data_IF_426946331961
#
_entry.id   IF_426946331961
#
_cell.length_a   1.000
_cell.length_b   1.000
_cell.length_c   1.000
_cell.angle_alpha   90.00
_cell.angle_beta   90.00
_cell.angle_gamma   90.00
#
_symmetry.space_group_name_H-M   'P 1'
#
loop_
_entity.id
_entity.type
_entity.pdbx_description
1 polymer ?
#
# COMPACT_ATOMS: atom_id res chain seq x y z
N UNK A 1 -17.42 1.02 16.48
CA UNK A 1 -17.13 1.12 14.92
C UNK A 1 -15.49 0.37 15.08
N UNK A 2 -14.80 0.27 16.10
CA UNK A 2 -13.50 -1.30 16.21
C UNK A 2 -14.09 -2.29 16.04
N UNK A 3 -14.89 -2.65 17.06
CA UNK A 3 -15.42 -3.94 16.38
C UNK A 3 -15.51 -4.62 15.00
N UNK A 4 -16.67 -3.30 14.54
CA UNK A 4 -17.22 -3.79 13.23
C UNK A 4 -16.15 -3.92 12.56
N UNK A 5 -14.99 -2.80 12.38
CA UNK A 5 -13.93 -3.09 11.46
C UNK A 5 -12.62 -4.22 11.51
N UNK A 6 -12.82 -4.39 12.86
CA UNK A 6 -11.80 -5.84 12.82
C UNK A 6 -11.81 -7.06 12.77
N UNK A 7 -13.60 -7.21 12.43
CA UNK A 7 -14.34 -8.77 12.51
C UNK A 7 -15.20 -8.35 10.98
N UNK A 8 -14.84 -7.21 10.35
CA UNK A 8 -15.06 -6.52 8.51
C UNK A 8 -16.41 -7.08 8.89
N UNK A 9 -17.09 -6.22 9.28
CA UNK A 9 -18.75 -6.48 10.02
C UNK A 9 -19.59 -4.79 9.10
N UNK A 10 -18.47 -4.34 8.14
CA UNK A 10 -19.39 -3.11 7.82
C UNK A 10 -20.89 -3.65 7.23
N UNK A 11 -21.15 -4.66 6.54
CA UNK A 11 -22.48 -4.69 5.67
C UNK A 11 -23.25 -5.39 6.69
N UNK A 12 -23.38 -5.67 7.85
CA UNK A 12 -23.52 -6.76 8.53
C UNK A 12 -23.92 -6.27 10.03
N UNK A 13 -23.58 -5.13 10.54
CA UNK A 13 -23.39 -4.25 12.13
C UNK A 13 -24.84 -4.58 12.72
N UNK A 14 -25.69 -4.27 11.59
CA UNK A 14 -27.22 -4.59 12.20
C UNK A 14 -27.90 -6.04 11.84
N UNK A 15 -26.86 -6.61 11.83
CA UNK A 15 -27.66 -7.89 11.76
C UNK A 15 -26.90 -9.38 12.12
N UNK A 16 -26.00 -9.18 13.24
CA UNK A 16 -24.74 -10.33 12.98
C UNK A 16 -25.88 -11.82 13.10
N UNK A 17 -24.84 -12.85 12.49
CA UNK A 17 -25.84 -14.25 12.48
C UNK A 17 -25.42 -14.72 14.21
N UNK A 18 -26.42 -15.44 14.71
CA UNK A 18 -26.42 -16.15 16.05
C UNK A 18 -25.35 -17.42 15.95
N UNK A 19 -24.21 -17.37 16.67
CA UNK A 19 -22.92 -18.27 16.61
C UNK A 19 -21.73 -17.72 16.00
N UNK A 20 -21.94 -16.40 15.19
CA UNK A 20 -20.66 -15.80 14.76
C UNK A 20 -19.41 -15.73 16.15
N UNK A 21 -18.60 -16.12 15.94
CA UNK A 21 -17.16 -15.42 16.74
C UNK A 21 -16.98 -13.91 16.41
N UNK A 22 -16.87 -13.42 17.34
CA UNK A 22 -16.12 -11.97 17.38
C UNK A 22 -14.45 -11.87 17.80
N UNK A 23 -13.53 -11.61 16.86
CA UNK A 23 -12.21 -10.84 17.62
C UNK A 23 -12.42 -9.81 18.31
N UNK A 24 -12.14 -9.38 19.52
CA UNK A 24 -11.76 -8.52 20.26
C UNK A 24 -10.75 -8.03 20.73
N UNK A 25 -10.25 -6.95 20.19
CA UNK A 25 -9.09 -6.68 20.34
C UNK A 25 -9.25 -5.38 21.70
N UNK A 26 -8.70 -5.95 22.75
CA UNK A 26 -8.28 -5.06 24.03
C UNK A 26 -7.04 -4.58 23.93
N UNK A 27 -6.54 -3.10 23.93
CA UNK A 27 -5.83 -2.53 24.34
C UNK A 27 -4.89 -2.33 25.05
N UNK A 28 -3.69 -2.79 25.39
CA UNK A 28 -2.63 -2.79 26.56
C UNK A 28 -2.35 -1.22 27.29
N UNK A 29 -2.05 -0.12 26.24
CA UNK A 29 -1.59 0.72 27.03
C UNK A 29 -2.61 2.01 25.92
N UNK A 30 -2.92 3.02 26.70
CA UNK A 30 -3.97 4.37 25.65
C UNK A 30 -3.50 5.52 26.25
N UNK A 31 -3.06 6.06 25.59
CA UNK A 31 -2.32 7.94 25.63
C UNK A 31 -4.02 8.72 25.26
N UNK A 32 -4.12 9.86 26.22
CA UNK A 32 -4.98 11.01 25.93
C UNK A 32 -4.02 11.93 25.53
N UNK A 33 -4.30 12.55 24.80
CA UNK A 33 -3.90 13.74 23.91
C UNK A 33 -3.76 15.01 24.49
N UNK A 34 -2.26 15.73 25.11
CA UNK A 34 -2.29 16.78 25.90
C UNK A 34 -2.33 17.81 24.80
N UNK A 35 -2.35 19.46 25.23
CA UNK A 35 -2.11 20.11 24.18
C UNK A 35 -0.39 20.52 24.14
N UNK A 36 -0.07 20.54 22.81
CA UNK A 36 1.47 20.80 22.13
C UNK A 36 1.45 19.64 21.69
N UNK A 37 1.39 18.13 21.79
CA UNK A 37 1.48 17.13 21.57
C UNK A 37 1.36 16.52 19.83
N UNK A 38 2.47 16.05 19.39
CA UNK A 38 2.63 15.39 18.25
C UNK A 38 2.60 14.01 18.16
N UNK A 39 2.11 13.46 16.89
CA UNK A 39 2.42 12.00 16.89
C UNK A 39 4.09 11.14 17.17
N UNK A 40 4.76 12.14 16.65
CA UNK A 40 6.29 11.91 16.74
C UNK A 40 7.04 11.69 17.94
N UNK A 41 6.33 12.92 19.07
CA UNK A 41 6.65 13.00 20.37
C UNK A 41 6.34 11.36 21.30
N UNK A 42 4.78 11.43 21.02
CA UNK A 42 3.95 10.36 21.69
C UNK A 42 5.03 9.17 20.94
N UNK A 43 4.92 8.77 19.78
CA UNK A 43 5.74 7.47 19.43
C UNK A 43 7.12 7.65 20.22
N UNK A 44 7.80 8.27 20.35
CA UNK A 44 9.25 8.45 20.74
C UNK A 44 8.81 8.12 22.29
N UNK A 45 7.80 8.89 23.06
CA UNK A 45 7.89 8.90 24.49
C UNK A 45 6.94 7.22 24.84
N UNK A 46 6.58 6.39 23.90
CA UNK A 46 5.81 5.09 24.17
C UNK A 46 7.39 4.01 23.95
N UNK A 47 8.23 4.45 22.76
CA UNK A 47 9.12 3.41 21.86
C UNK A 47 8.60 3.36 21.12
N UNK A 48 7.43 3.65 20.51
CA UNK A 48 6.91 3.34 19.45
C UNK A 48 6.80 3.90 18.00
N UNK A 49 6.38 3.74 16.90
CA UNK A 49 6.31 4.57 15.50
C UNK A 49 5.18 5.11 15.27
N UNK A 50 5.56 6.20 14.27
CA UNK A 50 4.24 6.95 14.09
C UNK A 50 3.63 5.88 13.28
N UNK A 51 3.69 4.98 12.53
CA UNK A 51 3.13 3.84 11.09
C UNK A 51 2.63 2.96 12.32
N UNK A 52 3.19 2.54 13.24
CA UNK A 52 2.10 1.99 14.54
C UNK A 52 1.48 2.96 15.15
N UNK A 53 1.38 3.95 15.20
CA UNK A 53 0.19 4.82 15.64
C UNK A 53 -0.85 4.68 14.80
N UNK A 54 -0.77 5.30 13.40
CA UNK A 54 -1.63 5.54 12.55
C UNK A 54 -2.27 3.32 12.53
N UNK A 55 -1.66 2.37 12.46
CA UNK A 55 -2.24 1.31 12.63
C UNK A 55 -3.26 0.89 13.39
N UNK A 56 -2.92 1.11 14.41
CA UNK A 56 -3.69 0.96 15.81
C UNK A 56 -4.83 2.05 16.12
N UNK A 57 -4.51 3.07 15.47
CA UNK A 57 -5.93 4.59 15.11
C UNK A 57 -6.33 4.70 13.63
N UNK A 58 -6.96 4.20 13.44
CA UNK A 58 -6.90 4.00 11.74
C UNK A 58 -8.08 5.13 11.58
N UNK A 59 -8.91 5.76 12.61
CA UNK A 59 -9.27 7.22 12.18
C UNK A 59 -8.27 8.31 11.98
N UNK A 60 -7.03 7.71 12.45
CA UNK A 60 -5.99 9.18 12.04
C UNK A 60 -5.95 9.21 10.41
N UNK A 61 -6.12 8.26 10.12
CA UNK A 61 -6.39 8.35 8.19
C UNK A 61 -4.73 8.75 7.60
N UNK A 62 -3.92 8.74 8.26
CA UNK A 62 -2.51 8.95 7.81
C UNK A 62 -2.50 10.86 8.22
N UNK A 63 -3.28 11.38 8.87
CA UNK A 63 -3.23 12.84 9.27
C UNK A 63 -2.46 12.80 10.67
N UNK A 64 -1.67 13.65 10.47
CA UNK A 64 -1.22 13.98 11.86
C UNK A 64 -1.37 15.11 13.11
N UNK A 65 -2.29 14.84 12.60
CA UNK A 65 -3.53 16.27 13.44
C UNK A 65 -4.26 15.49 14.35
N UNK A 66 -3.67 15.63 15.74
CA UNK A 66 -4.57 15.27 16.97
C UNK A 66 -4.76 16.37 17.70
N UNK A 67 -5.62 15.85 18.19
CA UNK A 67 -6.50 16.90 19.20
C UNK A 67 -6.40 16.72 20.43
N UNK A 68 -6.40 17.85 21.75
CA UNK A 68 -6.30 17.70 23.35
C UNK A 68 -7.82 17.00 23.61
N UNK A 69 -7.33 15.92 24.18
CA UNK A 69 -8.71 15.16 24.91
C UNK A 69 -8.81 13.75 24.08
N UNK A 70 -8.24 13.39 22.64
CA UNK A 70 -8.24 12.62 21.92
C UNK A 70 -7.52 11.23 22.83
N UNK A 71 -8.21 10.21 22.42
CA UNK A 71 -7.53 9.11 23.29
C UNK A 71 -6.74 8.06 22.07
N UNK A 72 -5.44 7.88 22.03
CA UNK A 72 -4.56 7.00 21.17
C UNK A 72 -4.80 5.72 21.69
N UNK A 73 -4.74 4.45 20.99
CA UNK A 73 -4.17 3.51 21.17
C UNK A 73 -2.47 3.09 21.05
N UNK A 74 -1.96 2.71 21.84
CA UNK A 74 -0.40 2.83 22.02
C UNK A 74 0.00 1.44 21.31
N UNK A 75 -0.64 0.79 22.12
CA UNK A 75 0.13 -0.80 21.66
C UNK A 75 -1.33 -2.05 22.24
N UNK A 76 -1.16 -3.06 21.59
CA UNK A 76 -2.24 -4.01 22.35
C UNK A 76 -1.18 -5.12 23.32
N UNK A 77 -1.30 -6.06 24.17
CA UNK A 77 -0.87 -6.63 25.12
C UNK A 77 -0.26 -7.94 24.18
N UNK A 78 -0.48 -8.61 22.85
CA UNK A 78 -0.20 -9.48 22.34
C UNK A 78 1.83 -9.49 21.54
N UNK A 79 2.21 -10.60 22.07
CA UNK A 79 3.45 -10.38 21.26
C UNK A 79 3.83 -10.74 19.71
N UNK A 80 4.28 -10.23 18.69
CA UNK A 80 4.39 -10.80 17.51
C UNK A 80 4.82 -11.79 17.49
N UNK A 81 3.83 -13.22 17.04
CA UNK A 81 4.41 -14.31 16.33
C UNK A 81 5.70 -14.58 15.64
N UNK A 82 5.42 -13.81 14.77
CA UNK A 82 6.76 -13.36 13.53
C UNK A 82 6.40 -12.46 12.82
N UNK A 83 7.21 -11.63 12.23
CA UNK A 83 7.41 -10.83 11.42
C UNK A 83 7.27 -10.97 9.86
N UNK A 84 6.35 -10.76 9.09
CA UNK A 84 6.48 -11.39 7.47
C UNK A 84 5.98 -9.72 6.71
N UNK A 85 6.58 -9.88 5.38
CA UNK A 85 6.31 -9.18 4.67
C UNK A 85 4.95 -9.21 3.94
N UNK A 86 4.15 -8.46 3.69
CA UNK A 86 2.87 -8.14 3.10
C UNK A 86 2.94 -7.54 1.62
N UNK A 87 2.62 -7.87 0.90
CA UNK A 87 2.65 -6.65 -0.76
C UNK A 87 1.27 -6.89 -1.08
N UNK A 88 0.96 -6.01 -2.09
CA UNK A 88 -0.40 -5.97 -2.51
C UNK A 88 -0.43 -5.50 -4.14
N UNK A 89 -1.24 -5.92 -4.74
CA UNK A 89 -1.63 -4.91 -6.10
C UNK A 89 -2.80 -3.76 -5.96
N UNK A 90 -3.11 -2.80 -6.59
CA UNK A 90 -3.82 -1.85 -6.38
C UNK A 90 -4.18 -0.92 -7.62
N UNK A 91 -5.51 -1.19 -8.37
CA UNK A 91 -5.95 -0.32 -9.34
C UNK A 91 -6.11 1.11 -8.69
N UNK A 92 -5.61 2.07 -10.13
CA UNK A 92 -5.94 3.72 -9.84
C UNK A 92 -7.09 3.96 -9.10
N UNK A 93 -7.99 3.59 -9.73
CA UNK A 93 -9.11 4.00 -9.03
C UNK A 93 -9.93 3.35 -7.32
N UNK A 94 -8.69 2.69 -6.87
CA UNK A 94 -8.60 2.46 -5.61
C UNK A 94 -8.94 3.43 -4.63
N UNK A 95 -10.13 3.34 -3.37
CA UNK A 95 -10.73 4.76 -2.72
C UNK A 95 -9.48 4.85 -1.99
N UNK A 96 -9.29 6.67 -1.56
CA UNK A 96 -8.30 6.65 -0.64
C UNK A 96 -8.50 5.98 0.73
N UNK A 97 -9.78 5.97 1.36
CA UNK A 97 -10.04 5.53 2.35
C UNK A 97 -9.13 4.07 2.56
N UNK A 98 -9.53 3.11 1.62
CA UNK A 98 -8.93 1.89 1.29
C UNK A 98 -7.52 2.16 1.86
N UNK A 99 -6.86 2.92 0.83
CA UNK A 99 -5.51 2.86 1.28
C UNK A 99 -4.91 3.28 2.53
N UNK A 100 -5.85 4.34 3.11
CA UNK A 100 -5.28 4.55 4.52
C UNK A 100 -5.58 3.80 5.63
N UNK A 101 -6.27 2.84 5.25
CA UNK A 101 -7.02 1.12 6.30
C UNK A 101 -5.48 0.65 6.30
N UNK A 102 -5.02 0.20 4.74
CA UNK A 102 -4.20 -0.62 4.37
C UNK A 102 -2.57 -0.89 4.35
N UNK A 103 -2.58 -0.07 3.69
CA UNK A 103 -1.13 0.68 4.05
C UNK A 103 -0.01 0.64 5.02
N UNK A 104 -0.93 1.12 6.25
CA UNK A 104 -0.04 0.98 7.69
C UNK A 104 0.03 -0.63 7.68
N UNK A 105 -0.39 -1.54 6.89
CA UNK A 105 0.01 -2.72 7.80
C UNK A 105 0.76 -3.57 5.89
N UNK A 106 0.82 -2.87 5.25
CA UNK A 106 1.79 -3.09 4.11
C UNK A 106 3.60 -2.78 4.12
N UNK A 107 4.04 -3.67 3.85
CA UNK A 107 5.87 -3.80 3.50
C UNK A 107 5.91 -2.91 2.05
N UNK A 108 4.98 -3.40 1.00
CA UNK A 108 5.03 -3.02 -0.48
C UNK A 108 3.70 -3.12 -1.16
N UNK A 109 3.91 -1.80 -1.83
CA UNK A 109 2.29 -1.47 -2.28
C UNK A 109 2.72 -1.37 -4.01
N UNK A 110 1.88 -2.13 -5.09
CA UNK A 110 2.29 -1.91 -6.60
C UNK A 110 0.71 -1.19 -7.09
N UNK A 111 1.17 -0.16 -8.05
CA UNK A 111 0.40 0.91 -8.82
C UNK A 111 -0.46 -0.40 -9.94
N UNK A 112 -1.54 -1.09 -10.38
CA UNK A 112 -1.50 -1.83 -11.36
C UNK A 112 -2.00 -1.23 -12.44
N UNK A 113 -1.14 -1.12 -13.66
CA UNK A 113 -0.16 -1.27 -14.16
C UNK A 113 0.63 -0.28 -14.92
N UNK A 114 2.03 -0.22 -14.77
CA UNK A 114 2.82 0.09 -16.13
C UNK A 114 2.57 -1.21 -16.97
N UNK A 115 2.09 -0.06 -18.59
CA UNK A 115 2.66 -0.72 -19.83
C UNK A 115 3.96 -0.41 -20.47
N UNK A 116 3.94 -0.64 -21.46
CA UNK A 116 4.50 -0.22 -22.94
C UNK A 116 4.45 -0.59 -24.28
N UNK A 117 5.36 0.64 -24.90
CA UNK A 117 4.48 0.87 -26.40
C UNK A 117 6.13 -0.50 -27.29
N UNK A 118 5.85 -0.69 -28.24
CA UNK A 118 6.53 -1.91 -29.25
C UNK A 118 8.02 -0.83 -29.48
N UNK A 119 8.09 0.45 -29.68
CA UNK A 119 9.13 1.63 -29.05
C UNK A 119 10.23 1.39 -27.88
N UNK A 120 9.41 0.78 -26.64
CA UNK A 120 9.69 0.82 -25.33
C UNK A 120 9.50 2.19 -24.31
N UNK A 121 8.65 2.68 -25.25
CA UNK A 121 8.02 3.70 -24.33
C UNK A 121 7.25 3.40 -22.83
N UNK A 122 7.20 3.90 -22.00
CA UNK A 122 6.02 3.44 -20.77
C UNK A 122 5.24 4.06 -20.90
N UNK A 123 4.02 3.21 -20.69
CA UNK A 123 2.22 3.69 -20.47
C UNK A 123 1.75 3.47 -18.87
N UNK A 124 1.99 4.90 -18.57
CA UNK A 124 1.50 4.82 -16.92
C UNK A 124 0.33 4.72 -16.41
N UNK A 125 0.07 4.24 -15.49
CA UNK A 125 -0.99 4.69 -14.39
C UNK A 125 -0.99 5.16 -13.72
N UNK A 126 -2.41 5.76 -13.42
CA UNK A 126 -2.59 7.21 -12.48
C UNK A 126 -2.36 6.78 -11.63
N UNK A 127 -1.01 6.65 -10.75
CA UNK A 127 -0.49 6.49 -9.54
C UNK A 127 -0.04 7.16 -8.52
N UNK A 128 -0.32 8.44 -8.96
CA UNK A 128 0.25 9.50 -7.56
C UNK A 128 -0.38 9.56 -6.12
N UNK A 129 -1.66 9.35 -6.25
CA UNK A 129 -2.30 9.08 -4.57
C UNK A 129 -2.08 8.16 -4.01
N UNK A 130 -1.75 7.20 -5.23
CA UNK A 130 -1.34 5.89 -4.16
C UNK A 130 0.30 5.76 -3.33
N UNK A 131 1.02 6.46 -4.45
CA UNK A 131 2.80 6.94 -4.38
C UNK A 131 2.30 7.45 -3.03
N UNK A 132 1.50 8.63 -3.04
CA UNK A 132 1.41 9.93 -2.15
C UNK A 132 1.23 9.11 -0.76
N UNK A 133 0.32 8.07 -0.71
CA UNK A 133 -0.21 7.91 0.24
C UNK A 133 1.01 6.60 1.34
N UNK A 134 1.50 5.95 0.18
CA UNK A 134 2.73 5.11 0.64
C UNK A 134 3.58 5.57 1.54
N UNK A 135 3.99 6.78 0.77
CA UNK A 135 5.20 7.68 1.25
C UNK A 135 5.00 8.23 2.90
N UNK A 136 3.63 8.61 3.03
CA UNK A 136 2.94 8.85 4.35
C UNK A 136 3.20 7.50 5.52
N UNK A 137 2.52 6.47 4.81
CA UNK A 137 2.92 5.22 5.93
C UNK A 137 4.27 4.41 5.78
N UNK A 138 5.11 5.09 5.00
CA UNK A 138 6.35 4.10 4.81
C UNK A 138 6.44 3.14 4.10
N UNK A 139 5.33 2.79 3.41
CA UNK A 139 4.89 1.33 2.74
C UNK A 139 5.91 1.52 1.62
N UNK A 140 7.18 0.55 0.87
CA UNK A 140 7.65 0.72 -0.16
C UNK A 140 6.93 0.79 -1.58
N UNK A 141 6.95 1.67 -2.10
CA UNK A 141 6.15 1.27 -3.98
C UNK A 141 7.30 0.77 -4.66
N UNK A 142 6.83 -0.36 -5.35
CA UNK A 142 7.12 -0.88 -6.38
C UNK A 142 6.60 -0.81 -7.55
N UNK A 143 7.26 -0.70 -8.94
CA UNK A 143 6.77 -0.46 -10.01
C UNK A 143 6.45 -1.82 -10.78
N UNK A 144 4.83 -1.75 -10.78
CA UNK A 144 4.38 -3.18 -11.81
C UNK A 144 4.46 -2.87 -13.08
N UNK A 145 5.14 -3.73 -13.50
CA UNK A 145 5.24 -3.87 -15.64
C UNK A 145 4.55 -4.96 -15.78
N UNK A 146 3.77 -4.44 -16.87
CA UNK A 146 3.25 -5.91 -17.63
C UNK A 146 2.87 -5.17 -18.99
N UNK A 147 2.36 -6.22 -19.78
CA UNK A 147 2.71 -6.49 -21.45
C UNK A 147 1.27 -5.39 -21.79
N UNK A 148 0.48 -4.65 -21.06
CA UNK A 148 0.03 -3.45 -21.02
C UNK A 148 0.36 -2.70 -22.24
N UNK A 149 -0.54 -2.65 -22.93
CA UNK A 149 -0.91 -1.55 -24.53
C UNK A 149 -1.10 -0.23 -24.16
N UNK A 150 -1.19 0.44 -24.47
CA UNK A 150 -1.52 2.43 -24.83
C UNK A 150 -3.19 1.94 -25.41
N UNK A 151 -3.70 0.67 -25.62
CA UNK A 151 -5.24 0.50 -26.08
C UNK A 151 -5.69 0.17 -24.23
N UNK A 152 -5.21 0.01 -23.48
CA UNK A 152 -5.63 -0.73 -22.24
C UNK A 152 -6.15 -1.87 -22.36
N UNK A 153 -4.95 -3.19 -23.10
CA UNK A 153 -5.16 -4.16 -23.75
C UNK A 153 -4.10 -5.39 -23.24
N UNK A 154 -4.20 -6.31 -22.93
CA UNK A 154 -2.54 -6.72 -22.47
C UNK A 154 -2.24 -7.82 -23.71
N UNK A 155 -0.79 -7.64 -24.26
CA UNK A 155 -0.58 -8.28 -25.35
C UNK A 155 0.90 -9.26 -25.28
N UNK A 156 0.40 -10.24 -25.34
CA UNK A 156 1.73 -11.18 -25.40
C UNK A 156 2.71 -11.07 -26.70
N UNK A 157 2.19 -10.50 -27.56
CA UNK A 157 3.40 -10.12 -29.02
C UNK A 157 4.15 -9.09 -27.86
N UNK A 158 3.87 -8.01 -26.85
CA UNK A 158 5.06 -7.31 -26.98
C UNK A 158 6.37 -8.22 -25.95
N UNK A 159 5.69 -8.96 -24.96
CA UNK A 159 7.44 -9.80 -24.86
C UNK A 159 7.66 -10.40 -25.00
N UNK A 160 7.39 -10.99 -26.81
CA UNK A 160 7.93 -11.63 -27.69
C UNK A 160 9.12 -10.98 -28.52
N UNK A 161 8.22 -9.72 -28.64
CA UNK A 161 9.14 -8.19 -29.43
C UNK A 161 10.06 -7.87 -28.37
N UNK A 162 9.74 -7.40 -27.36
CA UNK A 162 10.72 -6.62 -26.43
C UNK A 162 11.73 -7.90 -26.22
N UNK A 163 11.71 -9.26 -25.78
CA UNK A 163 13.04 -10.27 -25.57
C UNK A 163 13.67 -10.75 -26.88
N UNK A 164 13.31 -10.04 -27.84
CA UNK A 164 14.07 -10.54 -29.15
C UNK A 164 14.78 -9.56 -29.89
N UNK A 165 14.34 -8.28 -29.12
CA UNK A 165 15.44 -7.09 -29.45
C UNK A 165 15.78 -6.70 -28.50
N UNK A 166 17.66 -6.62 -28.08
CA UNK A 166 18.37 -6.12 -27.44
C UNK A 166 18.28 -4.55 -27.34
N UNK A 167 18.04 -3.98 -27.80
CA UNK A 167 18.25 -2.54 -27.89
C UNK A 167 16.76 -1.76 -27.63
N UNK A 168 15.91 -2.90 -27.98
CA UNK A 168 14.41 -2.64 -27.35
C UNK A 168 14.41 -2.67 -25.77
N UNK A 169 14.49 -3.75 -25.39
CA UNK A 169 14.66 -4.00 -23.93
C UNK A 169 15.74 -2.77 -22.86
N UNK A 170 16.88 -2.52 -24.03
CA UNK A 170 17.67 -1.59 -23.22
C UNK A 170 17.00 -0.19 -23.05
N UNK A 171 16.35 0.09 -23.99
CA UNK A 171 15.22 1.45 -23.94
C UNK A 171 14.34 1.59 -23.11
N UNK A 172 13.56 0.53 -22.54
CA UNK A 172 12.71 -0.12 -21.66
C UNK A 172 13.30 0.23 -20.11
N UNK A 173 14.28 -0.50 -20.48
CA UNK A 173 15.10 -0.31 -19.03
C UNK A 173 15.65 0.65 -18.11
N UNK A 174 15.90 1.70 -19.59
CA UNK A 174 16.33 3.01 -18.96
C UNK A 174 15.18 3.64 -18.95
N UNK A 175 13.78 3.99 -19.69
CA UNK A 175 12.74 4.35 -19.32
C UNK A 175 12.15 3.87 -17.77
N UNK A 176 12.49 2.75 -17.73
CA UNK A 176 12.00 2.02 -16.24
C UNK A 176 12.88 3.19 -14.91
N UNK A 177 13.89 2.54 -15.57
CA UNK A 177 15.17 3.11 -14.24
C UNK A 177 14.79 4.89 -14.06
N UNK A 178 14.70 5.33 -15.38
CA UNK A 178 13.93 7.20 -15.14
C UNK A 178 12.75 7.62 -14.65
N UNK A 179 11.69 6.71 -14.78
CA UNK A 179 10.67 7.13 -13.69
C UNK A 179 10.56 6.06 -12.36
N UNK A 180 11.39 5.33 -12.35
CA UNK A 180 11.57 4.68 -10.77
C UNK A 180 12.17 5.63 -10.08
N UNK A 181 13.18 6.37 -10.17
CA UNK A 181 14.34 7.99 -9.78
C UNK A 181 13.20 8.45 -9.31
N UNK A 182 12.29 9.35 -10.44
CA UNK A 182 11.53 10.36 -10.64
C UNK A 182 10.19 9.87 -9.43
N UNK A 183 9.47 9.32 -9.75
CA UNK A 183 8.65 9.10 -8.58
C UNK A 183 9.19 8.39 -7.30
N UNK A 184 10.31 8.06 -7.30
CA UNK A 184 10.38 7.17 -5.72
C UNK A 184 10.44 5.90 -5.65
N UNK A 185 10.32 4.80 -6.69
CA UNK A 185 9.86 3.75 -6.76
C UNK A 185 11.09 2.77 -6.17
N UNK A 186 10.92 1.85 -4.89
CA UNK A 186 11.65 0.93 -4.60
C UNK A 186 12.03 -0.04 -5.07
N UNK A 187 11.69 -0.49 -6.00
CA UNK A 187 11.49 -1.50 -6.56
C UNK A 187 10.71 -2.07 -8.07
N UNK A 188 10.84 -2.74 -8.71
CA UNK A 188 10.10 -3.16 -9.81
C UNK A 188 9.73 -4.72 -10.01
N UNK A 189 8.46 -5.04 -10.18
CA UNK A 189 7.91 -6.24 -10.65
C UNK A 189 7.34 -6.57 -11.27
N UNK A 190 7.85 -7.53 -12.43
CA UNK A 190 7.92 -7.71 -13.60
C UNK A 190 6.75 -9.32 -14.25
N UNK A 191 5.55 -8.58 -14.39
CA UNK A 191 4.74 -10.01 -14.94
C UNK A 191 3.92 -9.54 -16.53
N UNK A 192 5.12 -10.88 -16.98
CA UNK A 192 5.22 -10.87 -18.27
C UNK A 192 4.75 -12.58 -18.44
N UNK A 193 3.19 -12.96 -19.18
CA UNK A 193 2.60 -13.50 -18.89
C UNK A 193 2.84 -14.15 -20.88
N UNK A 194 2.74 -15.53 -20.62
CA UNK A 194 2.67 -16.41 -22.12
C UNK A 194 3.81 -16.10 -22.88
N UNK A 195 4.76 -16.06 -22.19
CA UNK A 195 6.24 -15.86 -23.05
C UNK A 195 6.48 -17.05 -24.17
N UNK A 196 6.83 -16.87 -24.73
CA UNK A 196 7.08 -18.44 -26.01
C UNK A 196 8.28 -19.15 -25.68
N UNK A 197 8.50 -20.12 -25.18
CA UNK A 197 9.52 -20.51 -24.90
C UNK A 197 10.80 -21.21 -26.49
N UNK A 198 11.32 -20.05 -26.49
CA UNK A 198 12.48 -20.04 -27.56
C UNK A 198 14.34 -21.12 -27.49
#
# INVERSE_FOLDING_TARGET
ERLIYDNGLADVANALPVGLGLVVLIPNRVYTVSEGDTLEQIARRFGTTVNALYRNNLPLGGNDTIYPGQTLIIDYADEPIFDFAVGGYAYPFISRRLLDETLPSMKLCMPFTYGFTEEGKLVPPDDEEMLSRAFVYGTAPYMHLSTLTENGTFSNGLSDTLLSDRSLWQTLADNILAVMNEKGYRGLDIDFEFVLRR
#
